data_IF_852120504462
#
_entry.id   IF_852120504462
#
_cell.length_a   1.000
_cell.length_b   1.000
_cell.length_c   1.000
_cell.angle_alpha   90.00
_cell.angle_beta   90.00
_cell.angle_gamma   90.00
#
_symmetry.space_group_name_H-M   'P 1'
#
loop_
_entity.id
_entity.type
_entity.pdbx_description
1 polymer ?
#
# COMPACT_ATOMS: atom_id res chain seq x y z
N UNK A 1 4.18 -3.09 4.69
CA UNK A 1 4.19 -3.56 3.33
C UNK A 1 5.48 -3.28 2.59
N UNK A 2 6.21 -3.80 2.19
CA UNK A 2 7.21 -3.66 1.26
C UNK A 2 7.51 -2.41 0.21
N UNK A 3 8.30 -1.59 -0.07
CA UNK A 3 8.12 -0.52 -0.89
C UNK A 3 7.24 -0.54 -1.86
N UNK A 4 7.82 -1.83 -2.54
CA UNK A 4 7.40 -1.98 -4.10
C UNK A 4 5.87 -2.44 -4.16
N UNK A 5 5.24 -2.79 -2.92
CA UNK A 5 3.74 -3.39 -2.77
C UNK A 5 3.44 -1.83 -2.89
N UNK A 6 3.96 -0.96 -1.64
CA UNK A 6 3.26 0.09 -1.41
C UNK A 6 3.06 1.07 -2.32
N UNK A 7 4.21 1.08 -3.38
CA UNK A 7 4.14 2.21 -4.42
C UNK A 7 2.78 1.79 -5.57
N UNK A 8 3.30 0.37 -5.96
CA UNK A 8 1.91 -0.11 -6.75
C UNK A 8 0.57 -0.11 -6.22
N UNK A 9 0.42 -0.56 -5.07
CA UNK A 9 -1.20 -0.10 -4.54
C UNK A 9 -1.50 1.18 -4.36
N UNK A 10 -0.47 2.35 -3.59
CA UNK A 10 -0.65 3.70 -3.66
C UNK A 10 -1.23 4.02 -4.92
N UNK A 11 -0.39 3.82 -6.30
CA UNK A 11 -0.61 4.43 -7.25
C UNK A 11 -1.94 3.95 -7.92
N UNK A 12 -2.38 2.48 -7.64
CA UNK A 12 -3.66 1.83 -8.26
C UNK A 12 -4.55 2.62 -7.32
N UNK A 13 -4.68 3.18 -5.70
CA UNK A 13 -5.91 3.65 -5.41
C UNK A 13 -5.88 4.84 -5.56
N UNK A 14 -4.86 5.38 -6.00
CA UNK A 14 -5.08 7.09 -6.67
C UNK A 14 -5.60 7.35 -7.08
N UNK A 15 -6.73 8.44 -6.78
CA UNK A 15 -7.75 9.16 -7.96
C UNK A 15 -6.89 10.25 -8.55
N UNK A 16 -5.77 10.57 -7.84
CA UNK A 16 -4.65 11.85 -8.49
C UNK A 16 -4.61 11.20 -10.06
N UNK A 17 -4.60 12.13 -10.66
CA UNK A 17 -4.99 12.04 -12.14
C UNK A 17 -3.66 11.17 -12.68
N UNK A 18 -3.63 10.23 -13.68
CA UNK A 18 -3.08 9.08 -14.42
C UNK A 18 -2.45 10.39 -14.96
N UNK A 19 -2.17 11.12 -15.40
CA UNK A 19 -1.10 12.02 -16.67
C UNK A 19 -0.22 11.43 -15.78
N UNK A 20 0.29 12.36 -14.59
CA UNK A 20 1.18 12.72 -13.71
C UNK A 20 2.65 11.16 -12.92
N UNK A 21 1.60 10.51 -12.77
CA UNK A 21 2.05 8.83 -12.39
C UNK A 21 1.66 7.67 -13.25
N UNK A 22 1.35 8.09 -13.80
CA UNK A 22 1.03 6.80 -15.00
C UNK A 22 2.34 6.34 -15.74
N UNK A 23 2.99 7.61 -16.02
CA UNK A 23 4.42 7.47 -16.72
C UNK A 23 5.20 6.26 -15.62
N UNK A 24 5.81 6.85 -14.44
CA UNK A 24 6.37 5.91 -13.56
C UNK A 24 5.62 4.65 -13.18
N UNK A 25 4.11 4.60 -13.26
CA UNK A 25 3.58 3.47 -12.79
C UNK A 25 4.15 2.70 -13.81
N UNK A 26 3.80 2.90 -15.39
CA UNK A 26 4.21 1.68 -16.67
C UNK A 26 5.34 1.73 -16.65
N UNK A 27 6.36 2.27 -16.15
CA UNK A 27 7.68 1.76 -16.25
C UNK A 27 8.06 0.68 -15.34
N UNK A 28 7.54 1.14 -13.95
CA UNK A 28 7.29 0.41 -12.74
C UNK A 28 7.12 -1.19 -13.58
N UNK A 29 5.83 -1.06 -14.15
CA UNK A 29 5.28 -2.46 -14.42
C UNK A 29 5.91 -3.16 -15.38
N UNK A 30 6.38 -2.56 -16.42
CA UNK A 30 6.97 -2.67 -17.81
C UNK A 30 8.70 -3.61 -17.05
N UNK A 31 8.66 -3.03 -16.16
CA UNK A 31 10.20 -3.66 -15.35
C UNK A 31 10.09 -4.83 -14.51
N UNK A 32 9.25 -5.11 -14.07
CA UNK A 32 8.34 -6.45 -13.26
C UNK A 32 8.23 -6.93 -14.62
N UNK A 33 7.28 -6.70 -15.72
CA UNK A 33 7.26 -7.85 -16.78
C UNK A 33 8.24 -8.00 -17.78
N UNK A 34 9.52 -7.61 -17.15
CA UNK A 34 11.07 -7.77 -18.01
C UNK A 34 11.47 -8.31 -17.22
N UNK A 35 11.85 -8.75 -15.64
CA UNK A 35 12.26 -8.82 -15.13
C UNK A 35 11.25 -10.08 -14.58
N UNK A 36 10.25 -10.50 -14.53
CA UNK A 36 9.42 -11.90 -14.13
C UNK A 36 9.15 -12.67 -15.12
N UNK A 37 8.98 -12.04 -16.29
CA UNK A 37 7.94 -12.49 -17.32
C UNK A 37 6.92 -11.92 -17.23
N UNK A 38 5.88 -11.80 -18.53
CA UNK A 38 4.68 -11.15 -18.56
C UNK A 38 3.62 -11.83 -18.22
N UNK A 39 3.88 -13.43 -17.92
CA UNK A 39 2.99 -14.39 -17.21
C UNK A 39 3.21 -14.80 -15.97
N UNK A 40 4.19 -14.16 -15.43
CA UNK A 40 4.24 -13.98 -14.06
C UNK A 40 3.35 -14.01 -13.10
N UNK A 41 3.35 -15.00 -11.95
CA UNK A 41 2.32 -14.65 -11.03
C UNK A 41 2.50 -12.84 -10.02
N UNK A 42 3.52 -12.55 -10.37
CA UNK A 42 3.61 -10.75 -9.45
C UNK A 42 3.16 -9.97 -10.62
N UNK A 43 2.80 -10.44 -11.79
CA UNK A 43 2.82 -9.48 -13.01
C UNK A 43 0.85 -9.70 -13.22
N UNK A 44 0.53 -10.93 -13.25
CA UNK A 44 -1.05 -11.41 -12.91
C UNK A 44 -1.69 -10.84 -11.72
N UNK A 45 -0.43 -10.44 -9.80
CA UNK A 45 -1.37 -9.91 -9.34
C UNK A 45 -1.43 -8.40 -9.05
N UNK A 46 -0.62 -7.76 -10.18
CA UNK A 46 -0.42 -6.22 -10.73
C UNK A 46 -1.58 -6.25 -11.43
N UNK A 47 -1.57 -6.93 -12.42
CA UNK A 47 -2.91 -6.57 -13.23
C UNK A 47 -4.53 -7.03 -12.26
N UNK A 48 -4.45 -7.71 -11.40
CA UNK A 48 -5.69 -8.13 -10.51
C UNK A 48 -6.02 -6.88 -9.81
N UNK A 49 -4.64 -6.76 -8.68
CA UNK A 49 -5.02 -5.12 -8.11
C UNK A 49 -5.71 -4.09 -8.55
N UNK A 50 -5.00 -4.05 -9.78
CA UNK A 50 -5.67 -2.41 -11.10
C UNK A 50 -7.36 -2.91 -10.94
N UNK A 51 -7.80 -3.93 -11.29
CA UNK A 51 -9.28 -4.72 -11.79
C UNK A 51 -10.36 -4.19 -10.25
N UNK A 52 -9.41 -4.19 -8.90
CA UNK A 52 -10.01 -4.35 -7.81
C UNK A 52 -9.32 -3.33 -6.69
N UNK A 53 -8.85 -2.30 -6.92
CA UNK A 53 -8.01 -1.42 -6.30
C UNK A 53 -8.11 -1.25 -4.38
N UNK A 54 -9.84 -1.39 -4.11
CA UNK A 54 -9.87 -1.61 -2.63
C UNK A 54 -9.63 -2.85 -2.38
N UNK A 55 -9.41 -3.75 -2.84
CA UNK A 55 -9.40 -5.64 -2.26
C UNK A 55 -8.27 -6.07 -1.74
N UNK A 56 -8.22 -6.13 -0.35
CA UNK A 56 -7.28 -6.40 0.71
C UNK A 56 -6.96 -7.82 0.07
N UNK A 57 -7.29 -9.11 0.01
CA UNK A 57 -6.97 -10.06 -0.94
C UNK A 57 -6.08 -9.99 -2.00
N UNK A 58 -6.35 -8.90 -2.74
CA UNK A 58 -5.64 -8.57 -3.75
C UNK A 58 -4.40 -7.68 -3.33
N UNK A 59 -4.19 -7.19 -2.25
CA UNK A 59 -2.87 -6.19 -1.97
C UNK A 59 -1.71 -7.43 -1.15
N UNK A 60 -2.65 -8.23 -0.15
CA UNK A 60 -2.00 -9.31 0.23
C UNK A 60 -1.53 -10.60 -0.48
N UNK A 61 -1.90 -10.95 -1.78
CA UNK A 61 -1.55 -11.14 -2.84
C UNK A 61 -0.28 -10.38 -3.74
N UNK A 62 -0.49 -9.44 -3.78
CA UNK A 62 0.48 -9.19 -4.72
C UNK A 62 1.63 -9.07 -3.68
N UNK A 63 1.98 -8.49 -2.33
CA UNK A 63 2.98 -9.03 -1.74
C UNK A 63 3.16 -10.24 -1.62
N UNK A 64 2.69 -10.97 -1.28
CA UNK A 64 3.09 -12.42 -1.51
C UNK A 64 3.81 -12.80 -2.53
N UNK A 65 3.57 -12.53 -3.91
CA UNK A 65 4.17 -12.56 -5.17
C UNK A 65 5.23 -11.63 -5.21
N UNK A 66 5.44 -10.07 -4.67
CA UNK A 66 6.72 -9.72 -4.56
C UNK A 66 7.80 -10.49 -3.63
N UNK A 67 7.24 -10.89 -2.86
CA UNK A 67 8.26 -11.45 -1.72
C UNK A 67 9.03 -12.92 -2.36
N UNK A 68 8.16 -13.51 -3.04
CA UNK A 68 8.19 -15.03 -3.92
C UNK A 68 9.15 -14.39 -5.24
N UNK A 69 8.88 -13.40 -6.14
CA UNK A 69 9.96 -13.34 -6.81
C UNK A 69 10.73 -12.38 -6.07
N UNK A 70 11.08 -12.29 -5.22
CA UNK A 70 12.57 -11.43 -4.84
C UNK A 70 12.80 -10.34 -5.76
N UNK A 71 11.87 -9.31 -6.59
CA UNK A 71 12.15 -7.86 -6.90
C UNK A 71 12.27 -7.10 -5.58
N UNK A 72 12.62 -7.25 -4.31
CA UNK A 72 12.76 -6.83 -3.20
C UNK A 72 14.45 -6.72 -2.87
N UNK A 73 15.09 -7.10 -3.70
CA UNK A 73 16.71 -7.36 -4.01
C UNK A 73 16.72 -6.67 -5.03
N UNK A 74 15.84 -6.31 -5.48
CA UNK A 74 16.53 -5.97 -7.41
C UNK A 74 16.51 -3.92 -7.11
N UNK A 75 17.90 -3.62 -7.04
CA UNK A 75 17.81 -1.91 -7.15
C UNK A 75 17.02 -1.50 -8.08
N UNK A 76 16.93 -1.90 -9.20
CA UNK A 76 16.31 -1.02 -10.46
C UNK A 76 14.68 -0.94 -10.15
N UNK A 77 14.22 -1.95 -10.04
CA UNK A 77 12.96 -2.20 -9.27
C UNK A 77 12.59 -1.22 -8.23
N UNK A 78 13.30 -1.36 -7.14
CA UNK A 78 13.41 -0.22 -6.16
C UNK A 78 13.29 0.48 -6.37
N UNK A 79 14.28 1.62 -6.74
CA UNK A 79 14.31 2.58 -7.35
C UNK A 79 13.15 3.23 -8.42
N UNK A 80 12.32 2.25 -9.41
CA UNK A 80 11.70 2.67 -9.70
C UNK A 80 10.32 2.74 -9.00
N UNK A 81 10.20 1.93 -7.86
CA UNK A 81 8.78 2.05 -6.92
C UNK A 81 8.88 3.75 -6.04
N UNK A 82 10.69 3.77 -5.33
CA UNK A 82 10.88 5.04 -4.79
C UNK A 82 10.34 6.09 -5.74
N UNK A 83 10.69 6.22 -6.99
CA UNK A 83 10.30 7.56 -8.19
C UNK A 83 8.85 7.62 -8.21
N UNK A 84 8.19 6.68 -7.99
CA UNK A 84 6.56 6.71 -8.38
C UNK A 84 5.67 6.77 -6.70
N UNK A 85 6.30 6.43 -5.73
CA UNK A 85 6.45 7.08 -4.25
C UNK A 85 6.70 8.47 -4.22
N UNK A 86 7.55 8.89 -4.76
CA UNK A 86 8.25 10.60 -4.39
C UNK A 86 7.16 11.53 -5.84
N UNK A 87 6.83 10.99 -6.90
CA UNK A 87 5.79 11.70 -7.60
C UNK A 87 4.36 11.72 -7.19
N UNK A 88 4.30 10.53 -5.88
CA UNK A 88 2.86 10.69 -5.60
C UNK A 88 2.45 11.41 -4.43
N UNK A 89 3.66 11.61 -3.10
CA UNK A 89 3.76 12.40 -2.70
C UNK A 89 3.71 14.08 -2.85
N UNK A 90 4.11 14.17 -3.98
CA UNK A 90 4.82 15.70 -4.47
C UNK A 90 2.65 16.24 -5.20
N UNK A 91 1.77 14.75 -5.05
CA UNK A 91 0.92 15.15 -5.83
C UNK A 91 -0.18 15.97 -4.44
N UNK A 92 -1.11 16.58 -4.22
CA UNK A 92 -2.32 16.93 -3.08
C UNK A 92 -2.81 15.58 -2.88
N UNK A 93 -2.89 15.53 -1.41
CA UNK A 93 -3.39 13.90 -0.84
C UNK A 93 -2.36 12.98 -1.00
N UNK A 94 -1.25 12.68 -2.30
CA UNK A 94 -0.56 11.42 -1.94
C UNK A 94 0.21 11.03 -0.75
N UNK A 95 1.10 11.91 -0.18
CA UNK A 95 1.10 11.36 0.83
C UNK A 95 0.31 10.77 2.20
N UNK A 96 -0.95 11.14 2.10
CA UNK A 96 -2.08 10.46 3.01
C UNK A 96 -2.85 8.94 2.41
N UNK A 97 -2.57 9.16 0.62
CA UNK A 97 -2.38 7.89 0.11
C UNK A 97 -1.60 6.74 0.42
N UNK A 98 -0.32 7.10 0.65
CA UNK A 98 0.91 6.47 1.02
C UNK A 98 0.92 6.16 2.30
N UNK A 99 0.21 6.70 3.36
CA UNK A 99 0.30 6.70 4.69
C UNK A 99 -0.55 5.26 4.81
N UNK A 100 -1.89 5.69 4.53
CA UNK A 100 -3.14 4.48 4.34
C UNK A 100 -3.18 3.33 4.09
N UNK A 101 -2.28 3.17 2.62
CA UNK A 101 -1.64 2.22 2.12
C UNK A 101 -0.55 1.31 3.47
N UNK A 102 0.00 2.28 3.45
CA UNK A 102 1.19 1.36 4.92
C UNK A 102 0.57 1.16 6.08
N UNK A 103 -1.03 1.52 6.48
CA UNK A 103 -1.37 1.30 7.85
C UNK A 103 -2.38 -0.02 7.80
N UNK A 104 -3.07 -0.05 6.38
CA UNK A 104 -4.04 -0.95 6.53
C UNK A 104 -3.15 -2.40 6.33
N UNK A 105 -2.10 -2.85 6.23
CA UNK A 105 -1.67 -4.11 6.52
C UNK A 105 -2.03 -4.71 7.82
N UNK A 106 -3.30 -5.16 7.74
CA UNK A 106 -3.78 -5.96 9.38
C UNK A 106 -2.58 -5.30 11.05
N UNK A 107 -2.63 -4.75 10.93
CA UNK A 107 -2.61 -4.25 12.32
C UNK A 107 -4.25 -4.44 12.89
N UNK A 108 -4.51 -5.46 13.34
CA UNK A 108 -5.74 -5.96 14.17
C UNK A 108 -5.66 -5.82 15.13
N UNK A 109 -5.56 -3.89 15.55
CA UNK A 109 -5.98 -3.30 16.56
C UNK A 109 -5.96 -2.13 16.15
N UNK A 110 -7.30 -1.95 15.48
CA UNK A 110 -7.59 -0.52 15.73
C UNK A 110 -7.86 -0.10 17.26
N UNK A 111 -6.82 -0.09 18.08
CA UNK A 111 -7.19 0.85 19.54
C UNK A 111 -8.01 1.98 19.37
N UNK A 112 -9.12 1.74 19.28
CA UNK A 112 -10.70 2.30 19.68
C UNK A 112 -10.66 2.68 20.93
N UNK A 113 -9.53 3.49 21.86
CA UNK A 113 -9.36 3.69 22.55
C UNK A 113 -9.29 4.86 23.09
N UNK A 114 -10.38 6.04 23.14
CA UNK A 114 -10.72 6.55 24.16
C UNK A 114 -10.92 5.85 25.38
N UNK A 115 -9.84 5.68 26.10
CA UNK A 115 -10.34 4.63 27.37
C UNK A 115 -10.24 6.00 28.21
N UNK A 116 -11.77 6.50 28.62
CA UNK A 116 -11.58 7.52 29.99
C UNK A 116 -12.14 6.46 30.98
N UNK A 117 -11.24 6.08 31.85
CA UNK A 117 -10.74 5.79 33.68
C UNK A 117 -11.76 6.90 34.03
N UNK A 118 -13.03 6.85 34.32
CA UNK A 118 -13.82 7.52 35.49
C UNK A 118 -13.88 6.42 36.56
N UNK A 119 -12.82 7.00 37.54
CA UNK A 119 -13.05 6.36 38.90
C UNK A 119 -14.00 7.07 39.99
N UNK A 120 -15.43 7.16 39.66
CA UNK A 120 -15.92 7.75 41.23
C UNK A 120 -17.14 6.57 41.12
N UNK A 121 -16.70 5.68 42.35
CA UNK A 121 -18.02 5.31 43.14
C UNK A 121 -17.81 5.85 44.06
N UNK A 122 -18.19 6.95 44.58
CA UNK A 122 -18.77 7.72 45.57
C UNK A 122 -19.58 7.22 46.39
N UNK A 123 -19.59 6.25 46.77
CA UNK A 123 -20.38 5.33 48.51
C UNK A 123 -20.92 6.87 49.03
N UNK A 124 -22.34 7.29 48.63
CA UNK A 124 -22.89 8.08 49.84
C UNK A 124 -23.38 7.47 50.92
N UNK A 125 -22.73 7.39 51.69
CA UNK A 125 -23.06 7.47 53.52
C UNK A 125 -24.30 8.02 53.32
N UNK A 126 -25.65 7.59 53.86
CA UNK A 126 -26.58 8.36 54.76
C UNK A 126 -26.67 7.86 55.94
N UNK A 127 -26.90 8.45 56.90
CA UNK A 127 -26.95 8.04 58.12
C UNK A 127 -28.37 7.64 58.42
#
# INVERSE_FOLDING_TARGET
MDPITTAIVAAVVSEVSKAVISNSYEVLKAALKKKCGSESDLVSAVNQLEKKPDSDARKAMLQEEVEAAKVNDDPEILQLAQDLLDKLKDEPGGQQIINQTQTNTASGNNVGGDFTFAPVQEGTKKA
#
